data_IF_304655140124
#
_entry.id   IF_304655140124
#
_cell.length_a   1.000
_cell.length_b   1.000
_cell.length_c   1.000
_cell.angle_alpha   90.00
_cell.angle_beta   90.00
_cell.angle_gamma   90.00
#
_symmetry.space_group_name_H-M   'P 1'
#
loop_
_entity.id
_entity.type
_entity.pdbx_description
1 polymer ?
#
# COMPACT_ATOMS: atom_id res chain seq x y z
N UNK A 1 2.38 3.44 -3.73
CA UNK A 1 2.91 3.60 -2.18
C UNK A 1 2.37 4.61 -1.19
N UNK A 2 1.26 5.53 -0.97
CA UNK A 2 0.93 6.84 -0.44
C UNK A 2 -0.68 7.46 0.32
N UNK A 3 -0.58 7.81 0.91
CA UNK A 3 -1.91 8.31 1.03
C UNK A 3 -2.12 9.88 1.19
N UNK A 4 -3.09 10.76 0.32
CA UNK A 4 -3.65 12.07 0.65
C UNK A 4 -3.87 12.39 1.71
N UNK A 5 -3.21 13.88 2.29
CA UNK A 5 -3.64 14.09 3.39
C UNK A 5 -5.14 14.85 3.29
N UNK A 6 -5.85 14.96 2.24
CA UNK A 6 -7.30 15.50 1.89
C UNK A 6 -8.11 13.89 2.84
N UNK A 7 -7.61 12.93 2.20
CA UNK A 7 -8.67 11.82 3.17
C UNK A 7 -8.52 11.18 4.26
N UNK A 8 -7.29 11.84 5.41
CA UNK A 8 -6.83 11.56 6.38
C UNK A 8 -7.94 11.39 7.49
N UNK A 9 -8.82 12.62 7.39
CA UNK A 9 -9.90 13.25 8.34
C UNK A 9 -11.10 12.38 8.17
N UNK A 10 -10.89 11.47 7.05
CA UNK A 10 -12.20 10.25 6.63
C UNK A 10 -12.21 8.70 7.81
N UNK A 11 -10.17 8.46 7.84
CA UNK A 11 -9.72 7.04 8.63
C UNK A 11 -10.03 7.07 9.83
N UNK A 12 -10.62 8.01 10.58
CA UNK A 12 -10.50 8.48 11.95
C UNK A 12 -11.72 7.27 12.40
N UNK A 13 -12.29 6.80 11.79
CA UNK A 13 -13.68 5.52 12.67
C UNK A 13 -13.61 4.54 11.79
N UNK A 14 -12.31 4.41 11.05
CA UNK A 14 -12.08 2.61 10.74
C UNK A 14 -11.65 2.04 12.05
N UNK A 15 -12.30 0.64 11.79
CA UNK A 15 -11.63 -0.67 13.05
C UNK A 15 -10.00 -0.80 12.34
N UNK A 16 -9.55 -1.68 13.53
CA UNK A 16 -7.96 -1.97 13.59
C UNK A 16 -8.04 -2.73 12.36
N UNK A 17 -9.11 -3.67 12.07
CA UNK A 17 -8.53 -4.75 10.57
C UNK A 17 -9.11 -3.47 9.47
N UNK A 18 -9.72 -2.93 9.32
CA UNK A 18 -10.14 -2.21 8.56
C UNK A 18 -8.70 -0.85 7.67
N UNK A 19 -7.49 -0.60 9.03
CA UNK A 19 -6.76 0.47 8.76
C UNK A 19 -5.52 -0.52 8.51
N UNK A 20 -5.35 -1.99 8.92
CA UNK A 20 -4.16 -3.08 8.29
C UNK A 20 -4.56 -3.22 7.18
N UNK A 21 -5.88 -3.81 6.23
CA UNK A 21 -6.50 -3.57 5.12
C UNK A 21 -5.76 -2.16 4.55
N UNK A 22 -6.45 -1.21 4.83
CA UNK A 22 -6.14 -0.16 3.97
C UNK A 22 -4.45 0.61 4.07
N UNK A 23 -3.74 0.15 4.95
CA UNK A 23 -2.23 -0.18 4.53
C UNK A 23 -1.51 -0.97 3.99
N UNK A 24 -2.31 -2.36 3.66
CA UNK A 24 -1.62 -2.96 2.88
C UNK A 24 -2.00 -2.87 1.31
N UNK A 25 -3.20 -2.21 0.92
CA UNK A 25 -3.65 -1.83 -0.22
C UNK A 25 -3.15 -0.36 -0.92
N UNK A 26 -2.88 0.29 0.38
CA UNK A 26 -2.24 1.52 0.02
C UNK A 26 -0.64 1.79 -0.46
N UNK A 27 -0.56 0.08 -0.14
CA UNK A 27 1.07 -0.18 -0.59
C UNK A 27 1.15 -0.62 -2.39
N UNK A 28 0.34 -1.08 -2.63
CA UNK A 28 0.47 -1.79 -3.95
C UNK A 28 -0.53 -0.91 -5.12
N UNK A 29 -1.11 0.53 -4.64
CA UNK A 29 -2.11 1.20 -5.88
C UNK A 29 -0.99 2.17 -6.70
N UNK A 30 -1.65 1.82 -7.99
CA UNK A 30 -0.71 3.08 -8.49
C UNK A 30 -1.16 4.74 -8.63
N UNK A 31 -0.87 5.55 -9.63
CA UNK A 31 -0.93 6.93 -9.13
C UNK A 31 -2.34 7.03 -9.60
N UNK A 32 -3.41 6.80 -9.54
CA UNK A 32 -5.15 6.73 -9.60
C UNK A 32 -5.42 6.25 -8.55
N UNK A 33 -5.21 5.57 -7.63
CA UNK A 33 -5.61 5.09 -6.56
C UNK A 33 -6.26 3.61 -6.40
N UNK A 34 -5.91 2.91 -7.71
CA UNK A 34 -6.20 1.57 -7.72
C UNK A 34 -5.02 0.68 -7.42
N UNK A 35 -5.45 -0.51 -7.02
CA UNK A 35 -4.89 -2.19 -6.99
C UNK A 35 -5.64 -2.87 -7.77
N UNK A 36 -4.88 -3.63 -8.59
CA UNK A 36 -5.33 -4.93 -9.16
C UNK A 36 -4.88 -6.12 -8.17
N UNK A 37 -5.60 -6.63 -8.50
CA UNK A 37 -5.15 -8.60 -8.14
C UNK A 37 -5.16 -8.60 -6.69
N UNK A 38 -6.27 -7.98 -5.54
CA UNK A 38 -5.90 -7.88 -4.08
C UNK A 38 -6.34 -9.28 -4.00
N UNK A 39 -5.58 -10.33 -3.53
CA UNK A 39 -5.79 -11.53 -3.31
C UNK A 39 -6.00 -11.96 -2.37
N UNK A 40 -7.33 -12.34 -1.23
CA UNK A 40 -7.15 -12.46 0.53
C UNK A 40 -5.90 -13.69 0.87
N UNK A 41 -5.61 -14.25 0.62
CA UNK A 41 -4.62 -15.51 0.72
C UNK A 41 -3.48 -14.85 1.23
N UNK A 42 -3.21 -13.46 0.00
CA UNK A 42 -1.74 -12.72 0.42
C UNK A 42 -2.15 -11.63 1.54
N UNK A 43 -3.47 -10.89 1.38
CA UNK A 43 -3.79 -10.04 2.83
C UNK A 43 -3.58 -10.75 4.12
N UNK A 44 -4.10 -12.21 4.33
CA UNK A 44 -4.23 -12.47 5.43
C UNK A 44 -2.50 -13.08 5.93
N UNK A 45 -1.93 -13.44 4.99
CA UNK A 45 -0.52 -14.02 4.97
C UNK A 45 0.22 -12.28 5.68
N UNK A 46 0.49 -11.27 4.88
CA UNK A 46 0.68 -10.00 5.49
C UNK A 46 0.04 -9.14 6.63
N UNK A 47 -1.19 -9.20 6.83
CA UNK A 47 -1.91 -8.72 8.33
C UNK A 47 -1.90 -9.77 9.31
N UNK A 48 -2.19 -10.82 8.98
CA UNK A 48 -2.49 -11.75 10.29
C UNK A 48 -3.77 -11.44 10.07
N UNK A 49 -4.83 -10.77 9.35
CA UNK A 49 -6.47 -11.19 9.42
C UNK A 49 -6.95 -12.08 8.99
N UNK A 50 -7.99 -13.02 9.57
CA UNK A 50 -8.73 -14.04 9.36
C UNK A 50 -9.58 -13.62 7.77
N UNK A 51 -9.64 -14.80 7.02
CA UNK A 51 -10.56 -14.91 5.71
C UNK A 51 -12.06 -14.00 6.08
N UNK A 52 -13.05 -13.96 7.72
CA UNK A 52 -14.13 -13.11 7.53
C UNK A 52 -13.69 -11.88 7.51
N UNK A 53 -12.80 -11.58 8.20
CA UNK A 53 -11.95 -10.25 8.55
C UNK A 53 -11.27 -9.64 7.43
N UNK A 54 -11.25 -10.32 6.22
CA UNK A 54 -10.84 -9.43 5.04
C UNK A 54 -11.99 -9.11 4.30
N UNK A 55 -13.18 -9.71 4.10
CA UNK A 55 -14.50 -9.50 3.81
C UNK A 55 -15.04 -8.20 4.44
N UNK A 56 -15.18 -8.13 5.88
CA UNK A 56 -16.49 -7.52 6.50
C UNK A 56 -14.88 -6.09 6.02
N UNK A 57 -13.74 -6.14 6.35
CA UNK A 57 -12.92 -4.84 5.98
C UNK A 57 -12.92 -4.50 4.59
N UNK A 58 -12.98 -5.47 3.90
CA UNK A 58 -13.64 -4.88 2.10
C UNK A 58 -14.77 -4.26 2.04
N UNK A 59 -16.05 -4.76 2.91
CA UNK A 59 -16.75 -4.05 2.77
C UNK A 59 -17.04 -2.94 3.72
N UNK A 60 -16.62 -2.99 4.36
CA UNK A 60 -16.87 -1.79 5.79
C UNK A 60 -16.18 -0.64 5.31
N UNK A 61 -14.74 -0.63 4.32
CA UNK A 61 -14.02 0.46 4.05
C UNK A 61 -15.12 1.00 2.70
N UNK A 62 -16.06 0.47 1.87
CA UNK A 62 -16.59 0.49 0.82
C UNK A 62 -18.05 1.21 1.55
N UNK A 63 -18.72 0.84 2.70
CA UNK A 63 -20.02 1.43 3.42
C UNK A 63 -19.31 2.57 3.45
N UNK A 64 -17.99 3.04 4.19
CA UNK A 64 -17.59 4.48 4.51
C UNK A 64 -16.71 4.68 3.44
N UNK A 65 -17.05 4.56 2.32
CA UNK A 65 -16.54 5.61 1.27
C UNK A 65 -15.10 6.06 1.00
N UNK A 66 -14.13 4.57 1.56
CA UNK A 66 -13.02 4.72 1.69
C UNK A 66 -12.69 3.96 0.15
N UNK A 67 -13.27 3.28 -0.15
CA UNK A 67 -12.51 2.10 -1.15
C UNK A 67 -14.11 2.50 -2.30
N UNK A 68 -13.82 2.05 -3.39
CA UNK A 68 -14.79 0.90 -4.06
C UNK A 68 -13.96 -0.15 -4.61
N UNK A 69 -14.54 -1.37 -5.23
CA UNK A 69 -14.00 -2.47 -5.42
C UNK A 69 -14.95 -2.95 -6.31
N UNK A 70 -14.52 -3.88 -7.30
CA UNK A 70 -14.74 -4.88 -8.24
C UNK A 70 -13.96 -6.61 -8.06
N UNK A 71 -14.93 -7.59 -8.36
CA UNK A 71 -14.35 -8.78 -8.46
C UNK A 71 -14.49 -9.26 -10.33
N UNK A 72 -13.14 -8.55 -10.83
CA UNK A 72 -13.13 -9.27 -11.98
C UNK A 72 -12.16 -10.47 -12.05
N UNK A 73 -11.89 -11.40 -10.92
CA UNK A 73 -11.52 -12.62 -11.44
C UNK A 73 -12.02 -13.14 -10.78
N UNK A 74 -12.25 -14.51 -10.78
CA UNK A 74 -13.12 -15.62 -9.25
C UNK A 74 -12.37 -15.62 -7.99
N UNK A 75 -11.20 -15.35 -7.86
CA UNK A 75 -9.81 -15.24 -6.95
C UNK A 75 -9.52 -14.02 -6.17
N UNK A 76 -9.70 -13.03 -6.81
CA UNK A 76 -9.29 -11.52 -6.38
C UNK A 76 -9.95 -10.57 -6.89
N UNK A 77 -9.48 -9.44 -5.90
CA UNK A 77 -10.50 -8.11 -6.43
C UNK A 77 -9.87 -6.74 -6.88
N UNK A 78 -10.10 -5.76 -8.22
CA UNK A 78 -9.77 -4.87 -8.39
C UNK A 78 -10.22 -4.09 -7.22
N UNK A 79 -9.26 -2.93 -6.63
CA UNK A 79 -9.97 -1.97 -5.55
C UNK A 79 -9.15 -0.77 -5.79
N UNK A 80 -10.19 0.12 -5.87
CA UNK A 80 -10.00 1.68 -6.09
C UNK A 80 -10.03 3.01 -4.56
N UNK A 81 -9.01 3.18 -4.33
CA UNK A 81 -8.77 4.15 -2.41
C UNK A 81 -9.93 5.32 -3.52
N UNK A 82 -10.53 5.40 -2.74
CA UNK A 82 -11.39 6.96 -3.25
C UNK A 82 -10.49 7.98 -3.08
N UNK A 83 -10.67 8.90 -3.59
CA UNK A 83 -10.09 10.96 -3.48
C UNK A 83 -8.01 10.37 -3.53
N UNK A 84 -7.79 9.21 -3.79
CA UNK A 84 -6.48 9.25 -3.94
C UNK A 84 -5.70 9.18 -4.80
N UNK A 85 -5.82 10.08 -5.86
CA UNK A 85 -5.13 10.23 -6.96
C UNK A 85 -4.56 11.05 -7.25
N UNK A 86 -3.24 10.78 -8.06
CA UNK A 86 -2.10 11.44 -8.57
C UNK A 86 -1.93 11.96 -9.38
N UNK A 87 -2.95 11.96 -10.61
CA UNK A 87 -2.33 12.19 -11.89
C UNK A 87 -1.15 13.10 -12.30
N UNK A 88 -0.93 14.11 -11.86
CA UNK A 88 -0.06 15.00 -12.28
C UNK A 88 0.85 15.51 -11.44
N UNK A 89 2.10 16.26 -11.46
CA UNK A 89 3.00 16.57 -10.05
C UNK A 89 2.22 17.48 -9.68
N UNK A 90 0.87 18.43 -10.19
CA UNK A 90 0.34 19.12 -9.09
C UNK A 90 -0.23 18.77 -7.85
N UNK A 91 -0.89 17.63 -8.42
CA UNK A 91 -1.64 16.65 -7.15
C UNK A 91 -0.80 16.07 -5.89
N UNK A 92 0.89 16.25 -5.95
CA UNK A 92 2.12 16.26 -4.79
C UNK A 92 1.87 17.44 -4.07
N UNK A 93 1.55 18.11 -4.71
CA UNK A 93 1.73 19.52 -3.86
C UNK A 93 0.47 19.76 -2.43
N UNK A 94 -0.39 18.76 -3.08
CA UNK A 94 -1.55 18.62 -1.39
C UNK A 94 -1.12 18.04 -0.48
N UNK A 95 0.49 17.31 -0.59
CA UNK A 95 1.04 16.14 0.45
C UNK A 95 0.04 15.67 0.62
N UNK A 96 1.03 14.25 1.14
CA UNK A 96 0.77 13.06 1.35
C UNK A 96 1.79 12.38 2.41
N UNK A 97 1.00 11.34 3.25
CA UNK A 97 1.53 10.40 3.62
C UNK A 97 2.90 9.35 2.86
N UNK A 98 4.13 9.08 2.87
CA UNK A 98 4.73 8.15 2.16
C UNK A 98 4.20 6.76 2.90
N UNK A 99 3.63 5.66 2.53
CA UNK A 99 3.51 4.47 3.11
C UNK A 99 5.01 3.71 3.00
N UNK A 100 5.79 3.91 2.36
CA UNK A 100 7.30 3.13 1.98
C UNK A 100 8.26 3.18 3.42
N UNK A 101 7.72 2.83 4.61
CA UNK A 101 8.53 3.16 5.78
C UNK A 101 8.42 2.01 6.52
N UNK A 102 9.66 1.72 7.08
CA UNK A 102 10.03 0.48 7.97
C UNK A 102 8.95 0.50 9.54
N UNK A 103 8.59 1.63 9.61
CA UNK A 103 7.60 1.90 10.93
C UNK A 103 6.23 0.91 10.82
N UNK A 104 5.48 1.26 9.05
CA UNK A 104 4.51 0.43 9.03
C UNK A 104 4.37 -0.96 9.18
N UNK A 105 5.87 -1.86 8.94
CA UNK A 105 5.47 -3.00 9.18
C UNK A 105 6.10 -3.38 10.15
N UNK A 106 6.65 -2.76 11.35
CA UNK A 106 7.22 -3.28 12.35
C UNK A 106 5.72 -3.23 13.80
N UNK A 107 5.98 -4.09 14.37
CA UNK A 107 5.11 -5.01 15.61
C UNK A 107 4.67 -3.55 16.44
N UNK A 108 5.60 -2.64 16.68
CA UNK A 108 5.09 -1.80 17.52
C UNK A 108 3.94 -0.95 17.20
N UNK A 109 3.87 -0.85 15.60
CA UNK A 109 2.70 -0.32 14.68
C UNK A 109 1.43 -0.59 14.83
N UNK A 110 1.79 -2.21 14.17
CA UNK A 110 0.82 -2.97 14.50
C UNK A 110 -0.05 -3.77 15.73
N UNK A 111 0.82 -3.17 16.73
CA UNK A 111 -0.38 -3.25 17.88
C UNK A 111 -0.86 -1.83 18.18
N UNK A 112 -0.52 -0.62 17.76
CA UNK A 112 -1.38 0.54 18.00
C UNK A 112 -2.99 0.18 17.89
N UNK A 113 -3.78 0.60 18.50
CA UNK A 113 -5.30 0.46 18.67
C UNK A 113 -5.54 1.66 16.78
N UNK A 114 -7.54 1.46 16.57
CA UNK A 114 -7.48 2.20 15.49
C UNK A 114 -7.23 3.75 15.47
N UNK A 115 -7.54 4.60 17.00
CA UNK A 115 -7.60 5.83 16.72
C UNK A 115 -6.12 6.07 16.89
N UNK A 116 -5.30 5.55 17.57
CA UNK A 116 -3.81 5.70 17.52
C UNK A 116 -3.42 5.66 16.06
N UNK A 117 -3.51 4.89 15.49
CA UNK A 117 -3.24 4.47 13.94
C UNK A 117 -3.67 5.94 13.24
N UNK A 118 -5.02 5.98 13.09
CA UNK A 118 -5.16 7.46 12.87
C UNK A 118 -4.79 8.66 13.22
N UNK A 119 -4.20 8.65 14.60
CA UNK A 119 -3.46 10.42 15.00
C UNK A 119 -1.96 10.17 14.91
N UNK A 120 -1.44 8.51 14.50
CA UNK A 120 0.18 8.54 13.81
C UNK A 120 0.11 9.10 12.61
N UNK A 121 -0.87 8.70 11.91
CA UNK A 121 -1.02 9.78 10.69
C UNK A 121 -1.71 10.86 10.22
N UNK A 122 -2.35 11.31 11.21
CA UNK A 122 -2.80 12.90 11.73
C UNK A 122 -1.40 13.36 11.86
N UNK A 123 -0.72 13.36 13.02
CA UNK A 123 0.54 13.97 13.27
C UNK A 123 1.62 13.85 11.85
N UNK A 124 1.81 12.70 11.16
CA UNK A 124 2.36 12.74 10.37
C UNK A 124 2.16 14.17 9.12
N UNK A 125 0.88 14.77 8.90
CA UNK A 125 0.16 15.17 7.80
C UNK A 125 0.67 16.36 8.88
N UNK A 126 0.33 16.82 10.04
CA UNK A 126 0.39 18.11 10.97
C UNK A 126 1.66 18.54 11.16
N UNK A 127 2.72 17.73 10.94
CA UNK A 127 3.95 17.64 11.06
C UNK A 127 5.23 17.76 9.69
N UNK A 128 3.99 17.82 8.52
CA UNK A 128 4.49 17.62 7.38
C UNK A 128 5.82 17.34 7.20
N UNK A 129 5.78 16.22 7.74
CA UNK A 129 6.94 14.66 7.64
C UNK A 129 8.19 14.81 7.98
N UNK A 130 8.01 16.25 9.40
CA UNK A 130 9.01 16.63 9.68
C UNK A 130 9.50 17.94 9.37
N UNK A 131 8.38 18.75 8.01
CA UNK A 131 8.88 20.52 7.66
C UNK A 131 8.05 21.36 8.96
N UNK A 132 7.58 20.60 9.50
CA UNK A 132 7.03 21.89 11.33
C UNK A 132 6.68 21.09 12.23
N UNK A 133 7.26 22.21 13.00
CA UNK A 133 6.46 21.73 14.63
C UNK A 133 5.28 22.35 14.80
N UNK A 134 3.87 20.98 14.96
CA UNK A 134 2.77 21.47 15.26
C UNK A 134 2.87 22.19 17.03
N UNK A 135 2.07 23.25 17.22
CA UNK A 135 2.03 23.62 18.43
C UNK A 135 0.20 23.83 18.43
N UNK A 136 0.00 23.71 20.08
CA UNK A 136 -1.56 24.18 19.89
C UNK A 136 -1.67 24.23 21.83
N UNK A 137 -2.93 25.24 21.88
CA UNK A 137 -2.97 25.24 23.16
C UNK A 137 -3.80 24.07 23.85
N UNK A 138 -3.51 23.56 25.03
CA UNK A 138 -4.10 21.94 25.71
C UNK A 138 -5.30 22.02 25.41
N UNK A 139 -6.24 23.16 25.96
CA UNK A 139 -7.80 22.76 25.75
C UNK A 139 -7.99 23.31 24.38
N UNK A 140 -7.56 23.82 23.33
CA UNK A 140 -8.16 23.41 21.78
C UNK A 140 -7.93 22.14 21.36
N UNK A 141 -6.75 21.34 21.57
CA UNK A 141 -5.95 19.91 21.53
C UNK A 141 -7.23 19.29 22.26
N UNK A 142 -7.33 19.38 23.05
CA UNK A 142 -8.27 18.14 23.56
C UNK A 142 -9.91 18.46 23.13
N UNK A 143 -10.30 19.87 22.72
CA UNK A 143 -11.33 19.72 21.66
C UNK A 143 -11.44 19.31 20.88
N UNK A 144 -10.78 19.49 19.98
CA UNK A 144 -10.59 19.08 18.36
C UNK A 144 -10.25 17.90 18.24
N UNK A 145 -9.39 16.61 19.05
CA UNK A 145 -9.26 15.48 19.05
C UNK A 145 -10.33 14.86 19.85
N UNK A 146 -11.03 15.44 20.89
CA UNK A 146 -12.38 14.31 21.54
C UNK A 146 -13.55 14.23 20.52
N UNK A 147 -13.36 15.83 20.16
CA UNK A 147 -14.16 15.69 19.18
C UNK A 147 -14.35 14.90 17.75
N UNK A 148 -12.95 14.74 17.44
CA UNK A 148 -12.77 13.69 16.24
C UNK A 148 -13.09 12.61 16.14
N UNK A 149 -12.55 12.42 17.60
CA UNK A 149 -12.32 10.89 17.81
C UNK A 149 -13.68 10.22 18.53
N UNK A 150 -14.45 11.02 19.40
CA UNK A 150 -15.39 10.92 19.90
C UNK A 150 -15.25 9.77 21.32
N UNK A 151 -13.99 10.78 21.97
CA UNK A 151 -13.53 10.17 23.00
C UNK A 151 -13.11 11.12 23.90
N UNK A 152 -13.11 10.30 25.24
CA UNK A 152 -12.44 11.95 26.73
C UNK A 152 -11.04 11.93 26.56
N UNK A 153 -11.04 13.11 27.19
CA UNK A 153 -9.54 13.71 27.67
C UNK A 153 -8.79 13.01 28.10
N UNK A 154 -9.06 11.63 28.98
CA UNK A 154 -8.34 10.50 29.65
C UNK A 154 -7.84 10.10 28.55
N UNK A 155 -8.62 8.80 27.21
CA UNK A 155 -8.10 8.74 26.48
C UNK A 155 -7.05 8.76 25.45
N UNK A 156 -7.70 10.69 25.33
CA UNK A 156 -6.27 10.91 24.36
C UNK A 156 -4.79 11.26 25.09
N UNK A 157 -5.10 11.41 26.38
CA UNK A 157 -3.82 11.33 26.88
C UNK A 157 -3.15 10.01 27.00
N UNK A 158 -3.96 9.04 26.90
CA UNK A 158 -3.45 7.65 27.06
C UNK A 158 -2.69 7.41 25.63
N UNK A 159 -3.62 7.90 24.58
CA UNK A 159 -3.00 7.44 22.92
C UNK A 159 -1.59 8.25 22.95
N UNK A 160 -1.75 9.63 23.70
CA UNK A 160 -0.14 10.62 23.26
C UNK A 160 1.16 9.54 23.72
N UNK A 161 0.60 8.83 24.97
CA UNK A 161 1.48 8.21 25.96
C UNK A 161 2.48 7.15 25.34
N UNK A 162 1.40 6.31 24.13
CA UNK A 162 1.60 5.25 23.06
C UNK A 162 2.64 5.56 21.62
N UNK A 163 2.10 7.28 21.87
CA UNK A 163 2.64 7.70 20.34
C UNK A 163 3.76 8.14 20.62
N UNK A 164 4.59 8.95 22.29
CA UNK A 164 5.79 9.16 22.11
C UNK A 164 6.93 8.11 21.43
N UNK A 165 6.41 6.71 21.50
CA UNK A 165 7.44 6.04 20.50
C UNK A 165 7.65 6.57 18.98
N UNK A 166 6.89 7.24 18.61
CA UNK A 166 6.57 7.96 17.05
C UNK A 166 7.18 9.33 16.91
N UNK A 167 6.64 10.17 18.14
CA UNK A 167 6.45 11.54 17.60
C UNK A 167 7.64 12.05 19.50
N UNK A 168 8.18 13.23 19.08
CA UNK A 168 8.22 13.78 20.73
C UNK A 168 7.14 14.55 20.78
N UNK A 169 6.80 14.17 22.28
CA UNK A 169 5.52 14.81 22.29
C UNK A 169 5.93 15.45 23.57
N UNK A 170 5.81 17.09 23.60
CA UNK A 170 6.01 17.48 25.19
C UNK A 170 5.03 18.76 24.92
N UNK A 171 4.73 19.66 26.42
CA UNK A 171 3.55 20.12 26.58
C UNK A 171 4.66 21.97 27.65
N UNK A 172 4.96 22.66 26.70
CA UNK A 172 5.27 23.99 27.56
C UNK A 172 4.35 25.18 27.10
N UNK A 173 4.66 26.08 28.15
CA UNK A 173 3.68 27.28 28.26
C UNK A 173 2.10 26.95 28.16
N UNK A 174 1.71 25.97 28.47
CA UNK A 174 0.42 25.23 28.02
C UNK A 174 -0.03 24.94 26.78
N UNK A 175 0.74 24.97 25.91
CA UNK A 175 0.58 24.22 24.44
C UNK A 175 1.39 22.84 24.65
N UNK A 176 0.35 22.17 23.70
CA UNK A 176 1.35 20.93 23.32
C UNK A 176 2.37 20.97 21.95
N UNK A 177 3.31 20.38 22.01
CA UNK A 177 3.96 20.73 20.78
C UNK A 177 4.44 19.02 20.55
N UNK A 178 4.31 18.60 19.35
CA UNK A 178 4.61 17.45 18.83
C UNK A 178 5.26 18.01 17.46
N UNK A 179 6.82 17.20 17.27
CA UNK A 179 7.88 17.24 16.52
C UNK A 179 7.40 15.25 15.84
N UNK A 180 8.36 15.26 14.27
CA UNK A 180 8.14 13.62 14.22
C UNK A 180 9.53 13.29 14.93
N UNK A 181 9.80 11.85 14.81
CA UNK A 181 11.48 11.13 15.02
C UNK A 181 11.83 10.64 13.76
N UNK A 182 12.94 11.42 13.17
CA UNK A 182 13.26 10.99 11.76
C UNK A 182 13.79 9.51 11.88
N UNK A 183 14.66 9.46 13.08
CA UNK A 183 14.72 7.92 13.09
C UNK A 183 13.82 7.13 13.16
N UNK A 184 12.60 7.38 13.27
CA UNK A 184 11.51 6.14 13.55
C UNK A 184 10.66 6.05 12.38
N UNK A 185 11.05 6.70 11.30
CA UNK A 185 10.17 6.93 9.95
C UNK A 185 11.13 6.64 8.51
N UNK A 186 12.36 6.23 8.73
CA UNK A 186 13.18 5.83 7.86
C UNK A 186 12.44 5.03 7.01
N UNK A 187 12.68 5.54 5.24
CA UNK A 187 12.39 5.04 4.27
C UNK A 187 12.72 3.37 4.91
N UNK A 188 11.95 2.55 3.68
CA UNK A 188 12.52 1.08 3.84
C UNK A 188 13.15 0.84 2.10
N UNK A 189 14.55 1.37 2.12
CA UNK A 189 15.58 0.93 0.90
C UNK A 189 15.40 -0.58 0.43
N UNK A 190 14.97 -1.43 0.87
CA UNK A 190 15.04 -2.84 0.54
C UNK A 190 14.89 -3.47 -0.59
N UNK A 191 13.56 -2.12 -1.02
CA UNK A 191 13.35 -2.45 -2.89
C UNK A 191 12.70 -1.20 -3.19
N UNK A 192 12.63 -0.74 -4.20
CA UNK A 192 12.02 0.30 -4.67
C UNK A 192 10.20 0.39 -4.90
N UNK A 193 9.75 1.57 -4.62
CA UNK A 193 7.98 1.41 -4.88
C UNK A 193 7.36 0.98 -5.86
N UNK A 194 8.39 1.37 -6.95
CA UNK A 194 8.00 0.57 -8.54
C UNK A 194 8.51 -1.10 -8.62
N UNK A 195 9.21 -1.27 -8.35
CA UNK A 195 9.89 -2.53 -7.98
C UNK A 195 8.95 -3.82 -7.39
N UNK A 196 8.29 -3.00 -5.91
CA UNK A 196 6.71 -3.86 -5.19
C UNK A 196 6.13 -3.62 -6.26
N UNK A 197 5.51 -2.71 -6.97
CA UNK A 197 4.65 -2.61 -8.02
C UNK A 197 4.53 -3.14 -8.92
N UNK A 198 5.73 -3.69 -9.46
CA UNK A 198 5.97 -4.89 -10.69
C UNK A 198 5.50 -6.33 -10.12
N UNK A 199 6.50 -6.48 -9.02
CA UNK A 199 6.17 -7.70 -8.26
C UNK A 199 4.84 -7.84 -8.48
N UNK A 200 4.08 -7.41 -7.60
CA UNK A 200 2.43 -7.41 -7.61
C UNK A 200 2.06 -8.11 -9.02
N UNK A 201 2.18 -7.17 -9.94
CA UNK A 201 1.76 -7.33 -10.85
C UNK A 201 1.62 -8.70 -11.79
N UNK A 202 3.18 -9.30 -11.71
CA UNK A 202 3.49 -10.38 -12.46
C UNK A 202 2.86 -11.75 -11.21
N UNK A 203 2.43 -11.45 -9.92
CA UNK A 203 1.92 -12.10 -8.78
C UNK A 203 0.72 -12.36 -9.46
N UNK A 204 -0.25 -11.06 -9.92
CA UNK A 204 -1.38 -11.42 -9.94
C UNK A 204 -1.56 -12.22 -10.99
N UNK A 205 -0.76 -11.87 -12.58
CA UNK A 205 -0.86 -12.49 -13.57
C UNK A 205 -0.66 -14.54 -13.03
N UNK A 206 -0.15 -14.32 -12.45
CA UNK A 206 0.43 -15.77 -11.87
C UNK A 206 -1.45 -16.61 -11.63
N UNK A 207 -1.42 -15.75 -10.34
CA UNK A 207 -2.61 -16.28 -9.49
C UNK A 207 -4.12 -16.59 -10.26
N UNK A 208 -3.86 -15.67 -11.35
CA UNK A 208 -5.01 -15.64 -12.51
C UNK A 208 -5.21 -16.79 -12.50
N UNK A 209 -4.16 -17.45 -13.30
CA UNK A 209 -3.77 -18.79 -14.23
C UNK A 209 -3.00 -19.66 -13.34
N UNK A 210 -3.63 -19.62 -11.99
CA UNK A 210 -2.98 -21.10 -11.44
C UNK A 210 -1.70 -21.48 -11.23
N UNK A 211 -0.56 -20.36 -11.63
CA UNK A 211 0.44 -20.65 -12.03
C UNK A 211 1.36 -20.86 -10.45
N UNK A 212 2.10 -21.30 -10.26
CA UNK A 212 2.92 -22.04 -9.22
C UNK A 212 3.96 -20.84 -8.89
N UNK A 213 4.74 -20.51 -7.95
CA UNK A 213 6.21 -19.49 -8.25
C UNK A 213 6.60 -19.37 -6.96
N UNK A 214 7.64 -19.08 -6.68
CA UNK A 214 8.43 -18.24 -5.37
C UNK A 214 8.58 -16.75 -5.56
N UNK A 215 9.46 -16.21 -4.65
CA UNK A 215 9.91 -14.98 -4.80
C UNK A 215 10.54 -14.28 -5.72
N UNK A 216 11.77 -15.32 -5.90
CA UNK A 216 12.85 -15.09 -6.80
C UNK A 216 12.28 -15.04 -8.37
N UNK A 217 11.55 -16.27 -8.47
CA UNK A 217 10.61 -16.08 -9.94
C UNK A 217 9.73 -15.03 -10.09
N UNK A 218 9.07 -14.96 -9.47
CA UNK A 218 8.18 -12.94 -9.83
C UNK A 218 9.07 -12.07 -9.91
N UNK A 219 10.25 -11.90 -9.05
CA UNK A 219 11.21 -11.06 -9.21
C UNK A 219 11.86 -11.07 -10.45
N UNK A 220 12.44 -12.05 -10.91
CA UNK A 220 12.93 -12.61 -12.01
C UNK A 220 12.45 -11.67 -13.58
N UNK A 221 10.99 -12.31 -13.39
CA UNK A 221 10.17 -11.99 -14.36
C UNK A 221 9.58 -10.40 -14.32
N UNK A 222 9.88 -9.87 -13.44
CA UNK A 222 9.16 -8.59 -13.02
C UNK A 222 10.32 -7.65 -13.57
N UNK A 223 11.63 -7.99 -13.60
CA UNK A 223 12.84 -7.35 -13.82
C UNK A 223 12.39 -7.08 -15.77
N UNK A 224 11.99 -8.03 -16.41
CA UNK A 224 11.48 -8.02 -17.81
C UNK A 224 11.11 -7.01 -18.37
N UNK A 225 9.92 -6.10 -17.42
CA UNK A 225 9.05 -4.98 -17.55
C UNK A 225 9.91 -3.51 -17.55
N UNK A 226 10.93 -3.58 -16.21
CA UNK A 226 12.25 -2.55 -16.26
C UNK A 226 12.86 -2.60 -18.02
N UNK A 227 13.27 -3.85 -18.46
CA UNK A 227 14.02 -4.09 -19.47
C UNK A 227 13.72 -3.74 -20.88
N UNK A 228 12.42 -3.93 -20.85
CA UNK A 228 11.74 -3.86 -22.14
C UNK A 228 10.88 -2.59 -22.09
N UNK A 229 10.20 -2.35 -21.25
CA UNK A 229 9.26 -0.83 -21.07
C UNK A 229 9.38 0.11 -22.86
N UNK A 230 10.55 0.36 -22.60
CA UNK A 230 10.97 1.43 -23.81
C UNK A 230 10.25 0.80 -25.00
N UNK A 231 10.89 -0.12 -25.09
CA UNK A 231 10.37 -0.93 -26.60
C UNK A 231 8.79 -1.08 -27.25
N UNK A 232 7.83 -1.14 -25.77
CA UNK A 232 6.38 -1.10 -26.57
C UNK A 232 6.16 0.31 -25.75
N UNK A 233 6.61 1.32 -25.37
CA UNK A 233 5.90 2.59 -24.82
C UNK A 233 5.94 3.19 -24.11
N UNK A 234 6.38 2.13 -23.21
CA UNK A 234 6.02 2.04 -21.37
C UNK A 234 5.66 1.02 -20.45
N UNK A 235 5.35 0.96 -19.24
CA UNK A 235 5.43 0.24 -18.21
C UNK A 235 4.15 -0.47 -18.48
N UNK A 236 2.65 0.70 -18.50
CA UNK A 236 1.52 -0.25 -19.14
C UNK A 236 1.78 -0.66 -20.38
N UNK A 237 1.96 -0.68 -21.98
CA UNK A 237 1.82 -1.67 -22.76
C UNK A 237 2.64 -2.89 -22.56
N UNK A 238 4.18 -2.89 -21.74
CA UNK A 238 4.59 -3.77 -21.05
C UNK A 238 4.32 -4.65 -20.74
N UNK A 239 3.02 -4.70 -19.56
CA UNK A 239 2.71 -5.16 -18.70
C UNK A 239 1.49 -6.43 -19.26
N UNK A 240 0.77 -5.42 -20.46
CA UNK A 240 0.18 -6.41 -21.56
C UNK A 240 0.49 -7.32 -22.22
N UNK A 241 2.12 -7.24 -22.60
CA UNK A 241 2.75 -7.99 -23.74
C UNK A 241 2.89 -9.19 -22.60
N UNK A 242 3.68 -9.03 -21.39
CA UNK A 242 4.00 -10.05 -20.57
C UNK A 242 2.83 -10.63 -20.32
N UNK A 243 1.66 -10.12 -20.01
CA UNK A 243 0.85 -10.97 -19.18
C UNK A 243 0.27 -11.76 -20.42
N UNK A 244 0.56 -11.85 -21.65
CA UNK A 244 0.08 -12.54 -22.76
C UNK A 244 1.24 -13.80 -22.69
N UNK A 245 2.63 -13.30 -22.64
CA UNK A 245 3.52 -14.25 -22.76
C UNK A 245 3.28 -15.17 -21.66
N UNK A 246 3.19 -14.50 -20.37
CA UNK A 246 2.80 -15.84 -19.03
C UNK A 246 2.30 -16.50 -19.17
N UNK A 247 0.76 -15.96 -20.28
CA UNK A 247 -0.29 -16.73 -20.74
C UNK A 247 0.20 -18.01 -21.62
N UNK A 248 0.46 -17.62 -22.78
CA UNK A 248 1.19 -18.62 -22.93
C UNK A 248 2.24 -19.49 -23.13
N UNK A 249 2.75 -19.15 -22.22
CA UNK A 249 4.26 -20.21 -21.49
C UNK A 249 3.24 -21.61 -20.54
N UNK A 250 2.19 -21.12 -20.33
CA UNK A 250 1.04 -22.46 -19.43
C UNK A 250 -0.20 -22.92 -20.51
N UNK A 251 -0.17 -22.36 -21.49
CA UNK A 251 -1.07 -22.27 -22.27
C UNK A 251 -1.87 -24.45 -22.71
N UNK A 252 -0.86 -24.54 -22.64
CA UNK A 252 -1.32 -26.49 -23.27
C UNK A 252 -0.67 -27.20 -21.99
N UNK A 253 -0.78 -26.63 -20.99
CA UNK A 253 -0.49 -27.00 -19.64
C UNK A 253 -1.68 -27.09 -18.39
N UNK A 254 -1.80 -28.51 -17.92
CA UNK A 254 -2.61 -28.71 -16.87
C UNK A 254 -2.00 -27.91 -15.48
N UNK A 255 -3.18 -27.36 -14.73
CA UNK A 255 -2.99 -26.34 -13.58
C UNK A 255 -1.95 -26.82 -12.79
N UNK A 256 -1.51 -28.32 -12.41
CA UNK A 256 -0.71 -28.74 -11.36
C UNK A 256 0.91 -28.69 -12.15
N UNK A 257 0.41 -28.40 -13.42
CA UNK A 257 2.14 -28.46 -14.23
C UNK A 257 2.38 -27.16 -14.24
N UNK A 258 1.64 -25.81 -13.74
CA UNK A 258 2.00 -24.50 -14.13
C UNK A 258 2.91 -23.52 -12.97
N UNK A 259 4.13 -23.80 -13.49
CA UNK A 259 5.12 -22.97 -13.11
C UNK A 259 5.94 -21.68 -13.57
N UNK A 260 6.20 -20.66 -12.85
CA UNK A 260 6.49 -19.62 -13.46
C UNK A 260 7.67 -19.82 -13.57
N UNK A 261 8.22 -20.12 -15.09
CA UNK A 261 9.29 -19.69 -15.81
C UNK A 261 10.15 -18.77 -16.46
N UNK A 262 10.97 -17.96 -15.65
CA UNK A 262 11.14 -16.70 -16.36
C UNK A 262 12.21 -16.49 -17.20
N UNK A 263 13.10 -17.42 -17.63
CA UNK A 263 13.79 -17.96 -19.13
C UNK A 263 12.70 -18.16 -20.25
N UNK A 264 12.14 -18.96 -19.69
CA UNK A 264 11.02 -19.21 -21.26
C UNK A 264 10.25 -17.71 -21.24
N UNK A 265 9.88 -17.35 -20.22
CA UNK A 265 9.19 -16.51 -20.46
C UNK A 265 9.48 -14.77 -21.03
N UNK A 266 11.19 -15.07 -20.53
CA UNK A 266 12.09 -14.13 -21.43
C UNK A 266 12.02 -14.24 -22.53
N UNK A 267 11.72 -15.91 -23.15
CA UNK A 267 12.41 -15.80 -24.74
C UNK A 267 10.99 -15.53 -25.61
N UNK A 268 9.48 -15.57 -24.93
CA UNK A 268 8.75 -15.19 -25.33
C UNK A 268 8.57 -14.03 -25.63
N UNK A 269 8.76 -13.14 -24.37
CA UNK A 269 8.83 -11.52 -24.44
C UNK A 269 9.51 -11.47 -25.90
N UNK A 270 11.13 -11.35 -26.28
CA UNK A 270 11.68 -11.43 -27.04
C UNK A 270 11.35 -11.27 -28.53
N UNK A 271 10.17 -12.69 -28.60
CA UNK A 271 9.97 -13.26 -29.94
C UNK A 271 8.33 -12.07 -30.40
N UNK A 272 7.62 -11.78 -29.26
CA UNK A 272 6.74 -11.04 -29.09
C UNK A 272 6.98 -9.18 -29.16
N UNK A 273 8.06 -9.02 -29.21
CA UNK A 273 9.17 -7.80 -29.57
C UNK A 273 9.60 -7.91 -30.74
N UNK A 274 9.60 -9.13 -31.46
CA UNK A 274 10.65 -8.82 -33.06
C UNK A 274 12.04 -8.67 -32.43
N UNK A 275 12.73 -9.14 -31.38
CA UNK A 275 14.30 -9.05 -30.86
C UNK A 275 15.14 -10.68 -31.30
N UNK A 276 15.79 -10.32 -31.77
CA UNK A 276 17.05 -11.20 -31.45
C UNK A 276 17.29 -11.97 -31.08
N UNK A 277 16.52 -13.78 -31.52
CA UNK A 277 16.95 -14.22 -30.29
C UNK A 277 18.79 -14.57 -29.58
N UNK A 278 19.22 -14.93 -28.27
CA UNK A 278 20.62 -14.68 -28.19
C UNK A 278 21.36 -16.28 -28.61
N UNK A 279 22.35 -16.04 -29.66
CA UNK A 279 23.32 -17.01 -30.37
C UNK A 279 23.56 -18.10 -29.10
N UNK A 280 23.68 -19.03 -28.65
CA UNK A 280 23.55 -20.39 -27.94
C UNK A 280 25.13 -20.39 -27.56
#
# INVERSE_FOLDING_TARGET
MRIKYSIIGKLANLTNVEWDFLLYIGRYQDRMGCVEGVYYRDVMKNTGMCKQSFYNALEGLETKKIISYCKNSEIDYDIHILENEFPTQESFREGYIKLNRKIFRKIRFKQLKAKEKFLVLEFLKITHENASIYQMTKENFFTKYCKMLGVTKRMIRSYLHHLKKFFSIGIKNGKYFITYLFSVFKDDNARSQELQHLDHMVKKECQRRYIQYDQQTIQDTAKLIQQYRQEVGGTKEMLLVLGTCIESSVSQLKKQERYLKPDYIHKLVRIALDLPSYAS
#
